data_IF_772971539005
#
_entry.id   IF_772971539005
#
_cell.length_a   1.000
_cell.length_b   1.000
_cell.length_c   1.000
_cell.angle_alpha   90.00
_cell.angle_beta   90.00
_cell.angle_gamma   90.00
#
_symmetry.space_group_name_H-M   'P 1'
#
loop_
_entity.id
_entity.type
_entity.pdbx_description
1 polymer ?
#
# COMPACT_ATOMS: atom_id res chain seq x y z
N UNK A 1 81.94 -58.93 50.24
CA UNK A 1 80.05 -58.29 49.73
C UNK A 1 79.96 -56.95 49.45
N UNK A 2 80.45 -55.86 50.28
CA UNK A 2 80.50 -54.25 49.29
C UNK A 2 81.32 -54.36 47.96
N UNK A 3 82.65 -54.75 48.17
CA UNK A 3 83.14 -55.02 46.32
C UNK A 3 82.96 -55.44 45.79
N UNK A 4 81.59 -56.51 45.48
CA UNK A 4 81.06 -57.04 44.47
C UNK A 4 79.57 -56.07 44.25
N UNK A 5 79.42 -55.62 45.07
CA UNK A 5 77.98 -54.68 44.84
C UNK A 5 78.70 -53.29 43.61
N UNK A 6 79.67 -52.78 44.45
CA UNK A 6 80.12 -51.96 43.58
C UNK A 6 80.43 -52.30 42.12
N UNK A 7 81.66 -53.32 41.90
CA UNK A 7 81.91 -53.70 40.37
C UNK A 7 80.25 -53.85 39.55
N UNK A 8 79.35 -54.25 40.33
CA UNK A 8 77.59 -54.44 39.56
C UNK A 8 77.11 -53.36 39.18
N UNK A 9 77.41 -52.17 40.37
CA UNK A 9 77.30 -50.80 39.71
C UNK A 9 77.78 -50.11 38.57
N UNK A 10 79.22 -50.17 38.64
CA UNK A 10 79.94 -49.95 37.64
C UNK A 10 79.91 -50.43 36.23
N UNK A 11 79.77 -51.38 35.90
CA UNK A 11 79.58 -52.98 34.96
C UNK A 11 77.63 -51.88 34.78
N UNK A 12 77.11 -51.52 35.12
CA UNK A 12 75.75 -50.99 35.05
C UNK A 12 75.24 -49.76 34.98
N UNK A 13 76.45 -48.94 35.21
CA UNK A 13 76.07 -47.34 35.37
C UNK A 13 75.64 -47.14 34.12
N UNK A 14 76.68 -47.53 32.91
CA UNK A 14 76.03 -46.44 31.61
C UNK A 14 74.40 -47.20 30.93
N UNK A 15 73.82 -48.34 31.18
CA UNK A 15 72.60 -48.72 30.59
C UNK A 15 71.56 -47.93 31.97
N UNK A 16 72.17 -47.69 33.25
CA UNK A 16 71.20 -46.80 33.79
C UNK A 16 70.88 -45.61 33.49
N UNK A 17 72.63 -44.93 33.25
CA UNK A 17 72.29 -43.89 32.16
C UNK A 17 71.29 -43.23 31.25
N UNK A 18 71.43 -44.45 30.39
CA UNK A 18 70.82 -44.52 28.70
C UNK A 18 69.48 -44.26 29.01
N UNK A 19 68.90 -45.49 29.86
CA UNK A 19 67.44 -45.52 30.68
C UNK A 19 67.18 -44.38 31.57
N UNK A 20 67.68 -43.44 31.96
CA UNK A 20 66.95 -42.49 32.38
C UNK A 20 66.97 -41.41 31.45
N UNK A 21 67.94 -40.89 30.19
CA UNK A 21 68.09 -40.05 29.35
C UNK A 21 66.85 -40.60 28.27
N UNK A 22 66.74 -42.03 28.01
CA UNK A 22 65.53 -42.36 27.17
C UNK A 22 64.37 -42.04 27.96
N UNK A 23 64.39 -41.97 29.20
CA UNK A 23 62.53 -41.67 29.88
C UNK A 23 62.29 -40.14 30.25
N UNK A 24 63.35 -39.55 30.39
CA UNK A 24 63.52 -37.94 30.01
C UNK A 24 63.02 -37.38 28.80
N UNK A 25 63.60 -37.86 27.48
CA UNK A 25 63.08 -37.98 26.59
C UNK A 25 61.52 -38.32 25.91
N UNK A 26 61.38 -39.15 26.16
CA UNK A 26 59.84 -39.82 26.05
C UNK A 26 59.04 -38.50 26.96
N UNK A 27 59.39 -38.42 28.16
CA UNK A 27 58.39 -36.63 28.58
C UNK A 27 58.84 -36.14 28.41
N UNK A 28 59.21 -35.36 27.45
CA UNK A 28 59.83 -33.89 26.79
C UNK A 28 59.20 -34.08 25.60
N UNK A 29 59.20 -35.10 25.08
CA UNK A 29 58.19 -35.74 23.77
C UNK A 29 56.64 -35.08 24.15
N UNK A 30 56.17 -35.73 25.35
CA UNK A 30 55.13 -36.10 25.25
C UNK A 30 54.65 -34.28 25.51
N UNK A 31 55.14 -33.79 26.58
CA UNK A 31 55.50 -32.74 27.02
C UNK A 31 54.94 -31.58 25.56
N UNK A 32 55.90 -31.85 24.59
CA UNK A 32 55.99 -30.82 23.48
C UNK A 32 54.35 -31.34 22.62
N UNK A 33 54.63 -32.62 22.34
CA UNK A 33 53.01 -33.00 22.02
C UNK A 33 51.85 -32.07 22.64
N UNK A 34 51.93 -32.16 23.96
CA UNK A 34 50.37 -31.42 24.90
C UNK A 34 50.56 -29.92 24.54
N UNK A 35 51.91 -29.52 24.60
CA UNK A 35 51.53 -27.89 24.17
C UNK A 35 51.46 -27.53 22.76
N UNK A 36 51.92 -29.01 21.11
CA UNK A 36 51.35 -28.44 20.15
C UNK A 36 49.97 -28.50 19.95
N UNK A 37 49.46 -29.68 20.83
CA UNK A 37 47.89 -29.76 20.77
C UNK A 37 47.37 -29.07 21.58
N UNK A 38 47.85 -28.52 22.65
CA UNK A 38 47.06 -26.64 23.36
C UNK A 38 46.63 -25.39 22.33
N UNK A 39 48.18 -25.29 21.74
CA UNK A 39 48.34 -24.28 20.80
C UNK A 39 47.88 -24.34 19.40
N UNK A 40 47.29 -25.51 19.06
CA UNK A 40 46.32 -25.76 17.70
C UNK A 40 45.16 -25.96 17.93
N UNK A 41 44.42 -26.54 19.22
CA UNK A 41 43.12 -25.72 19.52
C UNK A 41 43.25 -24.65 20.15
N UNK A 42 43.64 -24.02 20.70
CA UNK A 42 43.74 -22.35 20.97
C UNK A 42 43.70 -21.38 19.56
N UNK A 43 44.31 -22.30 18.49
CA UNK A 43 44.13 -21.20 17.51
C UNK A 43 42.77 -21.64 16.49
N UNK A 44 41.97 -22.87 16.59
CA UNK A 44 41.11 -22.99 16.38
C UNK A 44 39.91 -22.47 16.81
N UNK A 45 40.36 -22.22 18.20
CA UNK A 45 39.35 -21.91 18.80
C UNK A 45 38.48 -20.28 18.82
N UNK A 46 40.31 -19.85 18.54
CA UNK A 46 40.31 -18.58 18.02
C UNK A 46 39.33 -17.95 16.24
N UNK A 47 40.02 -19.15 15.52
CA UNK A 47 39.11 -18.46 14.06
C UNK A 47 37.59 -18.99 14.55
N UNK A 48 37.29 -19.83 15.14
CA UNK A 48 35.87 -20.10 15.00
C UNK A 48 34.96 -19.25 15.96
N UNK A 49 35.95 -18.27 16.87
CA UNK A 49 35.24 -17.27 17.51
C UNK A 49 35.24 -15.99 16.20
N UNK A 50 35.93 -15.93 15.92
CA UNK A 50 36.14 -14.90 14.75
C UNK A 50 35.35 -14.93 13.68
N UNK A 51 34.88 -16.24 13.03
CA UNK A 51 34.50 -16.35 12.12
C UNK A 51 32.72 -16.20 12.29
N UNK A 52 32.53 -16.49 13.95
CA UNK A 52 30.94 -16.46 14.47
C UNK A 52 30.92 -15.10 14.76
N UNK A 53 31.50 -14.44 15.20
CA UNK A 53 31.78 -12.65 15.21
C UNK A 53 31.29 -12.07 13.65
N UNK A 54 31.74 -12.57 12.45
CA UNK A 54 31.70 -12.21 11.72
C UNK A 54 30.57 -12.36 11.00
N UNK A 55 29.92 -13.31 11.04
CA UNK A 55 28.38 -13.85 10.45
C UNK A 55 27.52 -12.95 11.46
N UNK A 56 27.80 -12.81 12.93
CA UNK A 56 27.04 -11.85 13.72
C UNK A 56 26.73 -10.66 13.23
N UNK A 57 28.11 -9.98 13.21
CA UNK A 57 28.05 -8.59 12.34
C UNK A 57 27.24 -8.30 11.22
N UNK A 58 27.44 -9.62 10.30
CA UNK A 58 26.53 -9.58 9.31
C UNK A 58 25.49 -9.81 8.97
N UNK A 59 24.66 -10.49 10.23
CA UNK A 59 23.58 -10.75 10.59
C UNK A 59 23.22 -9.49 10.67
N UNK A 60 23.60 -8.95 11.46
CA UNK A 60 23.22 -7.81 12.39
C UNK A 60 22.96 -6.56 11.20
N UNK A 61 23.72 -6.13 10.44
CA UNK A 61 24.12 -5.47 9.36
C UNK A 61 22.73 -5.46 8.19
N UNK A 62 22.43 -7.02 7.30
CA UNK A 62 21.68 -7.76 6.79
C UNK A 62 19.70 -7.10 7.86
N UNK A 63 19.77 -7.23 9.04
CA UNK A 63 18.80 -7.15 9.85
C UNK A 63 18.67 -5.47 9.65
N UNK A 64 19.58 -5.06 9.97
CA UNK A 64 19.35 -3.18 10.35
C UNK A 64 18.77 -2.75 9.05
N UNK A 65 19.74 -3.48 7.38
CA UNK A 65 19.57 -3.14 6.11
C UNK A 65 17.90 -3.12 5.76
N UNK A 66 17.23 -4.75 6.29
CA UNK A 66 16.28 -5.01 6.06
C UNK A 66 15.21 -4.15 6.72
N UNK A 67 15.29 -3.65 7.94
CA UNK A 67 14.56 -2.42 8.67
C UNK A 67 14.47 -1.60 8.28
N UNK A 68 15.32 -0.58 7.90
CA UNK A 68 15.43 0.70 7.42
C UNK A 68 14.95 0.29 5.67
N UNK A 69 14.67 -0.67 4.96
CA UNK A 69 14.25 -0.64 3.81
C UNK A 69 12.39 -0.76 3.96
N UNK A 70 12.10 -1.29 4.96
CA UNK A 70 11.11 -1.74 5.84
C UNK A 70 10.21 -0.39 5.83
N UNK A 71 11.15 0.79 6.94
CA UNK A 71 10.85 1.59 7.34
C UNK A 71 10.53 2.74 6.02
N UNK A 72 11.43 2.54 5.02
CA UNK A 72 11.63 3.61 3.81
C UNK A 72 10.34 2.84 2.62
N UNK A 73 9.81 1.92 2.93
CA UNK A 73 8.75 1.61 2.69
C UNK A 73 7.15 2.12 2.69
N UNK A 74 7.29 1.92 4.08
CA UNK A 74 6.21 2.29 4.97
C UNK A 74 5.73 3.86 4.89
N UNK A 75 7.07 4.46 5.45
CA UNK A 75 7.23 5.76 4.82
C UNK A 75 6.60 6.41 3.61
N UNK A 76 7.04 5.74 2.38
CA UNK A 76 6.40 5.84 1.48
C UNK A 76 5.04 5.27 0.70
N UNK A 77 4.78 4.50 1.73
CA UNK A 77 3.19 4.26 1.66
C UNK A 77 2.26 5.34 2.01
N UNK A 78 2.99 5.96 3.40
CA UNK A 78 2.21 6.86 4.01
C UNK A 78 2.13 7.88 3.09
N UNK A 79 3.26 8.12 2.56
CA UNK A 79 3.50 9.80 1.79
C UNK A 79 2.32 9.38 0.80
N UNK A 80 1.86 8.43 0.02
CA UNK A 80 0.89 8.04 -1.30
C UNK A 80 -0.07 8.08 -0.63
N UNK A 81 -0.46 7.40 0.80
CA UNK A 81 -1.83 7.94 0.69
C UNK A 81 -2.22 9.51 1.50
N UNK A 82 -1.50 9.68 2.15
CA UNK A 82 -1.26 11.81 2.49
C UNK A 82 -1.69 12.49 1.45
N UNK A 83 -1.13 12.02 -0.31
CA UNK A 83 -1.17 12.33 -1.08
C UNK A 83 -2.57 12.49 -2.18
N UNK A 84 -2.69 11.24 -1.95
CA UNK A 84 -3.90 10.29 -2.36
C UNK A 84 -5.16 11.22 -1.21
N UNK A 85 -4.70 11.22 -0.27
CA UNK A 85 -5.91 12.04 0.35
C UNK A 85 -6.52 13.56 0.00
N UNK A 86 -5.00 14.19 -0.12
CA UNK A 86 -4.88 15.26 -0.41
C UNK A 86 -5.45 16.01 -1.41
N UNK A 87 -5.29 15.09 -2.79
CA UNK A 87 -5.78 15.38 -3.95
C UNK A 87 -7.21 15.45 -4.30
N UNK A 88 -7.72 13.95 -3.41
CA UNK A 88 -9.47 13.74 -3.03
C UNK A 88 -9.95 15.01 -2.47
N UNK A 89 -9.57 15.91 -1.60
CA UNK A 89 -9.70 16.70 -0.80
C UNK A 89 -9.82 18.05 -1.69
N UNK A 90 -8.96 18.08 -2.66
CA UNK A 90 -8.84 19.26 -3.69
C UNK A 90 -10.17 18.98 -4.65
N UNK A 91 -9.87 17.97 -5.37
CA UNK A 91 -11.07 17.71 -6.24
C UNK A 91 -12.40 17.84 -5.79
N UNK A 92 -12.90 17.00 -4.62
CA UNK A 92 -14.43 17.29 -3.63
C UNK A 92 -14.13 18.85 -3.58
N UNK A 93 -13.20 19.88 -3.09
CA UNK A 93 -13.25 21.38 -3.19
C UNK A 93 -13.48 22.12 -4.56
N UNK A 94 -12.66 21.37 -5.37
CA UNK A 94 -13.45 21.61 -6.72
C UNK A 94 -14.47 21.57 -7.32
N UNK A 95 -14.94 20.28 -7.19
CA UNK A 95 -16.72 20.07 -7.43
C UNK A 95 -17.38 20.90 -6.89
N UNK A 96 -17.24 21.41 -5.46
CA UNK A 96 -18.34 22.35 -4.69
C UNK A 96 -18.35 23.81 -5.39
N UNK A 97 -17.10 24.27 -5.41
CA UNK A 97 -16.53 25.47 -6.26
C UNK A 97 -17.22 25.83 -7.57
N UNK A 98 -17.15 24.35 -8.65
CA UNK A 98 -18.07 24.67 -9.58
C UNK A 98 -19.48 24.15 -9.49
N UNK A 99 -19.93 23.81 -8.36
CA UNK A 99 -21.34 23.34 -8.31
C UNK A 99 -21.81 24.86 -7.86
N UNK A 100 -20.83 25.43 -6.52
CA UNK A 100 -21.30 26.96 -6.11
C UNK A 100 -21.36 27.82 -7.59
N UNK A 101 -20.29 28.26 -8.66
CA UNK A 101 -20.51 28.70 -9.65
C UNK A 101 -21.57 28.73 -10.60
N UNK A 102 -22.11 27.20 -10.69
CA UNK A 102 -23.09 27.03 -11.29
C UNK A 102 -23.96 27.35 -11.20
N UNK A 103 -24.42 27.31 -9.74
CA UNK A 103 -25.63 27.83 -8.59
C UNK A 103 -25.82 29.37 -8.52
N UNK A 104 -24.50 30.44 -8.58
CA UNK A 104 -24.54 31.23 -8.68
C UNK A 104 -25.10 31.70 -10.30
N UNK A 105 -24.52 31.12 -11.18
CA UNK A 105 -24.49 31.52 -12.56
C UNK A 105 -25.88 31.14 -13.15
N UNK A 106 -26.77 30.25 -12.70
CA UNK A 106 -28.07 29.75 -12.93
C UNK A 106 -29.27 30.47 -12.96
N UNK A 107 -28.74 31.18 -12.06
CA UNK A 107 -30.27 31.71 -11.23
C UNK A 107 -31.08 30.64 -10.19
N UNK A 108 -32.20 31.18 -9.86
CA UNK A 108 -33.18 30.64 -9.05
C UNK A 108 -33.78 29.82 -9.83
N UNK A 109 -33.54 28.34 -9.72
CA UNK A 109 -34.55 27.45 -10.69
C UNK A 109 -35.93 28.10 -10.95
N UNK A 110 -36.67 28.15 -12.13
CA UNK A 110 -38.41 28.66 -11.81
C UNK A 110 -39.34 28.26 -10.94
N UNK A 111 -39.53 28.37 -10.32
CA UNK A 111 -40.52 28.06 -9.28
C UNK A 111 -41.58 26.85 -9.92
N UNK A 112 -41.91 26.82 -11.23
CA UNK A 112 -42.43 25.57 -12.16
C UNK A 112 -41.19 25.35 -13.01
N UNK A 113 -40.18 24.24 -13.01
CA UNK A 113 -39.20 23.91 -14.05
C UNK A 113 -39.56 23.60 -15.16
N UNK A 114 -38.63 22.76 -16.12
CA UNK A 114 -39.38 22.39 -17.53
C UNK A 114 -40.56 22.31 -18.06
N UNK A 115 -41.13 21.51 -16.48
CA UNK A 115 -43.23 21.07 -16.16
C UNK A 115 -43.58 22.56 -16.86
N UNK A 116 -43.38 23.35 -17.74
CA UNK A 116 -44.55 24.45 -17.82
C UNK A 116 -45.05 23.66 -18.95
N UNK A 117 -46.50 23.98 -19.50
CA UNK A 117 -47.51 23.73 -20.76
C UNK A 117 -46.62 24.20 -22.18
N UNK A 118 -45.99 25.61 -21.80
CA UNK A 118 -45.35 26.49 -22.64
C UNK A 118 -44.53 25.31 -23.81
N UNK A 119 -44.18 24.79 -23.12
CA UNK A 119 -42.60 23.76 -23.57
C UNK A 119 -43.62 22.84 -24.54
N UNK A 120 -44.65 22.50 -24.12
CA UNK A 120 -45.51 21.35 -25.41
C UNK A 120 -45.58 22.20 -26.72
N UNK A 121 -46.46 23.67 -26.31
CA UNK A 121 -46.60 24.76 -27.68
C UNK A 121 -45.02 24.41 -28.49
N UNK A 122 -44.11 24.98 -27.81
CA UNK A 122 -42.64 25.27 -28.43
C UNK A 122 -42.35 24.02 -29.52
N UNK A 123 -42.61 22.61 -28.65
CA UNK A 123 -42.24 22.01 -29.10
C UNK A 123 -42.69 21.12 -30.52
N UNK A 124 -44.22 21.74 -30.06
CA UNK A 124 -45.11 21.56 -31.69
C UNK A 124 -45.28 22.67 -32.74
N UNK A 125 -44.91 23.51 -32.43
CA UNK A 125 -44.44 24.90 -33.04
C UNK A 125 -42.99 24.54 -33.85
N UNK A 126 -42.38 23.69 -33.29
CA UNK A 126 -40.77 23.33 -33.67
C UNK A 126 -40.73 22.02 -34.82
N UNK A 127 -42.19 21.36 -34.69
CA UNK A 127 -42.25 20.30 -35.78
C UNK A 127 -43.05 20.98 -37.48
N UNK A 128 -43.04 22.73 -37.31
CA UNK A 128 -43.10 23.22 -38.41
C UNK A 128 -44.69 22.61 -38.95
N UNK A 129 -45.78 22.01 -38.37
CA UNK A 129 -46.77 21.02 -38.90
C UNK A 129 -47.72 21.93 -38.93
N UNK A 130 -47.96 23.14 -38.13
CA UNK A 130 -49.32 23.66 -38.02
C UNK A 130 -49.10 25.55 -37.89
N UNK A 131 -48.14 25.74 -38.16
CA UNK A 131 -47.36 27.01 -38.73
C UNK A 131 -48.30 28.10 -39.16
N UNK A 132 -49.39 27.75 -39.71
CA UNK A 132 -50.97 28.42 -40.50
C UNK A 132 -52.02 28.38 -39.53
N UNK A 133 -52.25 27.62 -38.95
CA UNK A 133 -53.55 27.08 -37.89
C UNK A 133 -52.84 27.83 -36.49
N UNK A 134 -53.93 28.12 -35.52
CA UNK A 134 -54.20 28.43 -34.27
C UNK A 134 -54.86 27.29 -34.03
N UNK A 135 -54.16 26.75 -32.99
CA UNK A 135 -54.41 25.31 -32.25
C UNK A 135 -54.15 25.54 -30.76
N UNK A 136 -54.93 25.02 -30.13
CA UNK A 136 -55.44 24.28 -28.80
C UNK A 136 -55.11 23.20 -28.25
N UNK A 137 -54.46 22.98 -26.46
CA UNK A 137 -54.17 21.29 -26.58
C UNK A 137 -55.44 20.63 -25.75
N UNK A 138 -55.99 19.93 -25.98
CA UNK A 138 -56.81 19.33 -24.97
C UNK A 138 -56.78 18.01 -24.75
N UNK A 139 -57.09 17.70 -23.25
CA UNK A 139 -57.58 16.35 -23.25
C UNK A 139 -58.77 15.55 -22.95
N UNK A 140 -58.95 14.81 -23.08
CA UNK A 140 -60.22 14.12 -23.05
C UNK A 140 -61.02 13.66 -22.31
N UNK A 141 -60.46 13.62 -20.92
CA UNK A 141 -60.84 13.17 -19.63
C UNK A 141 -60.08 13.49 -18.39
N UNK A 142 -60.84 14.25 -17.66
CA UNK A 142 -61.71 15.53 -17.61
C UNK A 142 -61.38 16.62 -19.35
N UNK A 143 -62.63 16.55 -20.41
CA UNK A 143 -62.21 17.56 -21.45
C UNK A 143 -61.52 19.08 -20.64
N UNK A 144 -60.15 19.18 -20.65
CA UNK A 144 -59.84 20.63 -20.25
C UNK A 144 -59.35 20.94 -21.73
N UNK A 145 -59.26 22.28 -21.64
CA UNK A 145 -58.84 22.96 -22.75
C UNK A 145 -57.51 23.83 -22.68
N UNK A 146 -56.37 23.68 -23.03
CA UNK A 146 -55.23 24.46 -22.75
C UNK A 146 -55.10 25.51 -24.15
N UNK A 147 -55.48 26.57 -23.69
CA UNK A 147 -55.12 27.48 -24.67
C UNK A 147 -53.89 28.04 -24.51
N UNK A 148 -52.96 29.38 -25.18
CA UNK A 148 -52.32 30.53 -24.96
C UNK A 148 -52.41 30.92 -23.63
N UNK A 149 -53.78 30.80 -23.17
CA UNK A 149 -54.06 32.03 -21.76
C UNK A 149 -53.48 31.11 -20.13
N UNK A 150 -53.27 29.46 -20.47
CA UNK A 150 -52.68 28.69 -19.51
C UNK A 150 -51.49 27.91 -19.85
N UNK A 151 -50.38 28.75 -20.72
CA UNK A 151 -48.90 28.33 -21.24
C UNK A 151 -48.12 28.48 -19.90
N UNK A 152 -48.92 29.45 -18.86
CA UNK A 152 -47.58 29.40 -17.87
C UNK A 152 -47.78 28.59 -16.66
N UNK A 153 -48.87 27.45 -16.83
CA UNK A 153 -48.92 27.11 -15.76
C UNK A 153 -48.26 25.65 -15.69
N UNK A 154 -48.15 24.95 -14.72
CA UNK A 154 -46.93 23.73 -14.73
C UNK A 154 -47.19 22.60 -15.14
N UNK A 155 -47.07 21.62 -16.02
CA UNK A 155 -47.76 20.05 -16.18
C UNK A 155 -48.35 19.36 -14.93
N UNK A 156 -48.11 19.58 -13.87
CA UNK A 156 -48.66 19.32 -12.36
C UNK A 156 -49.96 20.22 -12.30
N UNK A 157 -49.75 20.81 -12.09
CA UNK A 157 -50.92 22.00 -11.78
C UNK A 157 -51.98 21.88 -13.11
N UNK A 158 -51.54 21.50 -14.35
CA UNK A 158 -52.13 20.77 -15.69
C UNK A 158 -52.87 19.61 -15.36
N UNK A 159 -52.23 18.67 -14.31
CA UNK A 159 -52.41 17.37 -14.44
C UNK A 159 -51.78 16.39 -15.10
N UNK A 160 -51.16 17.13 -16.50
CA UNK A 160 -50.63 16.20 -16.96
C UNK A 160 -49.14 15.20 -16.47
N UNK A 161 -48.78 15.29 -15.28
CA UNK A 161 -47.91 14.79 -15.01
C UNK A 161 -48.21 13.41 -14.26
N UNK A 162 -47.99 11.96 -14.16
CA UNK A 162 -46.05 12.17 -14.91
C UNK A 162 -46.54 11.51 -16.39
N UNK A 163 -48.02 11.38 -16.88
CA UNK A 163 -48.42 10.73 -18.39
C UNK A 163 -49.87 11.45 -18.37
N UNK A 164 -49.68 12.45 -19.79
CA UNK A 164 -51.27 12.35 -20.08
C UNK A 164 -51.13 12.48 -21.89
N UNK A 165 -52.02 12.02 -22.32
CA UNK A 165 -52.59 12.29 -23.75
C UNK A 165 -53.03 13.66 -23.83
N UNK A 166 -52.79 13.91 -24.79
CA UNK A 166 -53.62 15.36 -25.55
C UNK A 166 -53.35 15.60 -26.99
N UNK A 167 -54.60 15.95 -27.19
CA UNK A 167 -54.92 15.85 -28.83
C UNK A 167 -54.59 17.83 -29.43
N UNK A 168 -54.88 17.54 -31.03
CA UNK A 168 -54.40 19.01 -31.11
C UNK A 168 -56.01 19.03 -31.99
N UNK A 169 -56.58 20.11 -31.15
CA UNK A 169 -57.75 21.18 -31.80
C UNK A 169 -57.50 22.25 -32.44
N UNK A 170 -57.60 22.24 -33.56
CA UNK A 170 -57.45 23.74 -34.96
C UNK A 170 -58.58 24.71 -34.32
N UNK A 171 -58.62 25.80 -33.95
CA UNK A 171 -59.41 26.96 -34.10
C UNK A 171 -59.78 27.87 -35.71
#
# INVERSE_FOLDING_TARGET
MISILQRVVQDSSHVLVTARFEAEERINNLRLREEQDAAYRAALEADQVWERQRQEEEERLERESAEAERKHKEEEEEEAREREEREAAEREAARVRMRQEKALALGDEPENGPDVTQTLYDYIDSLGVLETYEYSLVTNLPRTVYGRDKESMSLKDAGLHPQASLFIEIN
#
